data_IF_160611904570
#
_entry.id   IF_160611904570
#
_cell.length_a   1.000
_cell.length_b   1.000
_cell.length_c   1.000
_cell.angle_alpha   90.00
_cell.angle_beta   90.00
_cell.angle_gamma   90.00
#
_symmetry.space_group_name_H-M   'P 1'
#
loop_
_entity.id
_entity.type
_entity.pdbx_description
1 polymer ?
#
# COMPACT_ATOMS: atom_id res chain seq x y z
N UNK A 1 -13.05 -11.14 3.50
CA UNK A 1 -12.23 -9.88 3.23
C UNK A 1 -12.30 -9.77 1.52
N UNK A 2 -13.42 -9.08 1.02
CA UNK A 2 -13.58 -8.59 -0.22
C UNK A 2 -12.60 -8.38 -1.18
N UNK A 3 -12.42 -9.69 -1.94
CA UNK A 3 -11.94 -9.67 -3.65
C UNK A 3 -12.42 -9.27 -4.29
N UNK A 4 -12.02 -9.35 -5.75
CA UNK A 4 -12.16 -8.29 -6.81
C UNK A 4 -12.23 -9.24 -7.85
N UNK A 5 -12.90 -10.27 -8.91
CA UNK A 5 -12.73 -10.28 -9.92
C UNK A 5 -13.18 -10.19 -11.56
N UNK A 6 -12.15 -10.47 -12.07
CA UNK A 6 -13.23 -10.10 -13.42
C UNK A 6 -13.36 -11.77 -14.11
N UNK A 7 -14.57 -11.09 -14.93
CA UNK A 7 -15.32 -12.04 -15.24
C UNK A 7 -14.93 -11.83 -17.08
N UNK A 8 -14.96 -12.79 -17.75
CA UNK A 8 -14.18 -12.13 -19.34
C UNK A 8 -15.68 -12.76 -19.92
N UNK A 9 -15.96 -12.00 -21.35
CA UNK A 9 -16.52 -12.63 -21.85
C UNK A 9 -16.95 -13.84 -22.51
N UNK A 10 -15.67 -13.81 -22.92
CA UNK A 10 -15.93 -15.39 -23.14
C UNK A 10 -15.60 -16.36 -22.93
N UNK A 11 -15.89 -16.01 -21.57
CA UNK A 11 -15.64 -17.38 -20.17
C UNK A 11 -14.32 -17.28 -19.99
N UNK A 12 -14.51 -17.80 -18.27
CA UNK A 12 -13.34 -17.43 -17.79
C UNK A 12 -13.16 -16.39 -16.57
N UNK A 13 -12.77 -16.42 -15.54
CA UNK A 13 -12.35 -15.41 -14.28
C UNK A 13 -11.12 -15.31 -14.33
N UNK A 14 -10.87 -14.17 -13.52
CA UNK A 14 -9.49 -13.82 -12.82
C UNK A 14 -9.44 -12.90 -11.88
N UNK A 15 -9.43 -13.51 -10.30
CA UNK A 15 -8.94 -12.98 -9.59
C UNK A 15 -8.33 -12.00 -9.51
N UNK A 16 -8.83 -10.55 -9.37
CA UNK A 16 -7.81 -9.27 -9.16
C UNK A 16 -6.61 -9.41 -7.80
N UNK A 17 -5.36 -9.32 -8.14
CA UNK A 17 -4.31 -9.14 -6.30
C UNK A 17 -4.86 -7.58 -5.63
N UNK A 18 -4.69 -7.82 -4.80
CA UNK A 18 -4.42 -6.65 -3.56
C UNK A 18 -3.12 -6.15 -4.48
N UNK A 19 -3.83 -4.44 -4.42
CA UNK A 19 -3.12 -3.28 -4.79
C UNK A 19 -3.03 -3.24 -6.46
N UNK A 20 -2.29 -3.09 -7.27
CA UNK A 20 -2.19 -3.24 -9.20
C UNK A 20 -2.10 -4.57 -9.57
N UNK A 21 -3.53 -4.37 -10.86
CA UNK A 21 -3.28 -5.84 -11.39
C UNK A 21 -3.09 -4.79 -12.89
N UNK A 22 -2.02 -5.59 -13.74
CA UNK A 22 -1.68 -4.92 -14.91
C UNK A 22 -2.42 -5.84 -15.84
N UNK A 23 -2.69 -5.11 -17.25
CA UNK A 23 -3.49 -5.44 -18.43
C UNK A 23 -2.83 -4.45 -19.90
N UNK A 24 -2.76 -5.73 -20.59
CA UNK A 24 -1.97 -5.14 -21.89
C UNK A 24 -1.36 -6.27 -22.92
N UNK A 25 -0.50 -6.02 -23.92
CA UNK A 25 -0.07 -7.72 -24.72
C UNK A 25 1.43 -7.41 -24.45
N UNK A 26 2.17 -7.02 -23.61
CA UNK A 26 3.69 -7.11 -22.98
C UNK A 26 3.35 -8.12 -22.29
N UNK A 27 4.24 -9.19 -22.24
CA UNK A 27 4.35 -10.46 -21.32
C UNK A 27 4.31 -10.51 -19.67
N UNK A 28 4.96 -9.00 -19.77
CA UNK A 28 5.14 -9.12 -18.43
C UNK A 28 4.04 -8.30 -17.44
N UNK A 29 2.89 -8.24 -18.08
CA UNK A 29 1.51 -8.17 -18.00
C UNK A 29 0.49 -8.93 -16.85
N UNK A 30 0.09 -9.33 -16.21
CA UNK A 30 -0.94 -9.63 -15.39
C UNK A 30 -1.59 -10.55 -15.84
N UNK A 31 -2.29 -9.71 -16.64
CA UNK A 31 -3.42 -10.33 -17.88
C UNK A 31 -3.16 -9.60 -19.38
N UNK A 32 -2.40 -10.87 -20.02
CA UNK A 32 -2.00 -10.80 -21.34
C UNK A 32 -3.10 -10.86 -22.39
N UNK A 33 -3.22 -9.84 -23.08
CA UNK A 33 -3.79 -9.81 -24.55
C UNK A 33 -3.36 -10.14 -25.34
N UNK A 34 -3.87 -11.15 -26.50
CA UNK A 34 -3.18 -10.98 -27.69
C UNK A 34 -2.93 -10.18 -28.70
N UNK A 35 -4.36 -9.45 -28.81
CA UNK A 35 -4.81 -8.38 -29.69
C UNK A 35 -3.58 -7.20 -30.02
N UNK A 36 -3.48 -7.72 -31.08
CA UNK A 36 -2.13 -6.24 -31.45
C UNK A 36 -2.22 -5.00 -31.33
N UNK A 37 -4.28 -4.48 -31.50
CA UNK A 37 -4.58 -3.16 -31.21
C UNK A 37 -4.38 -2.89 -29.95
N UNK A 38 -4.21 -3.77 -29.05
CA UNK A 38 -4.16 -3.36 -27.73
C UNK A 38 -2.70 -2.95 -27.69
N UNK A 39 -2.81 -1.67 -26.66
CA UNK A 39 -1.04 -1.76 -26.19
C UNK A 39 -0.59 -2.18 -25.67
N UNK A 40 1.04 -2.90 -25.27
CA UNK A 40 2.01 -3.04 -24.08
C UNK A 40 1.52 -3.09 -23.33
N UNK A 41 0.87 -1.89 -22.46
CA UNK A 41 0.50 -1.72 -22.02
C UNK A 41 -0.59 -0.92 -21.53
N UNK A 42 -1.86 -1.56 -21.40
CA UNK A 42 -3.37 -0.83 -21.51
C UNK A 42 -3.58 -0.32 -20.66
N UNK A 43 -4.59 -0.85 -19.67
CA UNK A 43 -5.26 -0.65 -18.49
C UNK A 43 -3.88 -1.18 -17.07
N UNK A 44 -4.11 -0.58 -15.96
CA UNK A 44 -3.90 -0.69 -14.90
C UNK A 44 -5.61 -0.84 -13.93
N UNK A 45 -5.70 -2.02 -13.16
CA UNK A 45 -6.88 -2.33 -12.51
C UNK A 45 -6.26 -1.88 -10.70
N UNK A 46 -6.45 -1.13 -10.33
CA UNK A 46 -6.11 -0.77 -8.75
C UNK A 46 -6.70 -1.43 -7.47
N UNK A 47 -7.02 -2.30 -6.96
CA UNK A 47 -8.06 -2.66 -6.14
C UNK A 47 -8.08 -1.66 -4.91
N UNK A 48 -9.10 -1.12 -4.53
CA UNK A 48 -9.64 -0.33 -3.34
C UNK A 48 -10.63 -0.91 -2.57
N UNK A 49 -10.69 -0.24 -1.39
CA UNK A 49 -11.99 -1.03 -0.33
C UNK A 49 -13.12 -0.76 -1.11
N UNK A 50 -13.43 0.43 -1.22
CA UNK A 50 -14.83 0.50 -2.33
C UNK A 50 -14.73 0.40 -3.64
N UNK A 51 -14.10 -0.32 -4.26
CA UNK A 51 -13.97 -0.43 -5.63
C UNK A 51 -12.70 -0.56 -6.66
N UNK A 52 -12.42 -0.91 -7.64
CA UNK A 52 -11.70 -1.16 -8.73
C UNK A 52 -11.28 0.40 -9.56
N UNK A 53 -10.18 1.33 -8.94
CA UNK A 53 -9.76 1.89 -9.74
C UNK A 53 -8.88 1.57 -10.87
N UNK A 54 -9.42 2.25 -12.51
CA UNK A 54 -9.12 2.03 -13.64
C UNK A 54 -8.50 3.03 -14.16
N UNK A 55 -7.16 2.61 -14.46
CA UNK A 55 -6.09 3.64 -15.00
C UNK A 55 -5.68 3.31 -16.20
N UNK A 56 -6.42 4.27 -17.26
CA UNK A 56 -6.13 4.09 -18.89
C UNK A 56 -4.08 4.23 -18.75
N UNK A 57 -3.49 3.54 -19.62
CA UNK A 57 -1.87 4.06 -20.02
C UNK A 57 -1.87 3.77 -21.50
N UNK A 58 -2.61 2.80 -22.21
CA UNK A 58 -2.57 2.61 -23.47
C UNK A 58 -3.54 3.70 -24.62
N UNK A 59 -3.26 3.28 -25.70
CA UNK A 59 -4.03 4.46 -27.14
C UNK A 59 -5.11 4.05 -27.02
N UNK A 60 -5.33 2.87 -27.19
CA UNK A 60 -6.98 2.20 -27.19
C UNK A 60 -7.79 2.73 -26.10
N UNK A 61 -9.12 3.08 -27.03
CA UNK A 61 -10.09 3.44 -26.02
C UNK A 61 -10.75 2.55 -24.72
N UNK A 62 -10.95 3.15 -23.45
CA UNK A 62 -11.13 2.07 -22.40
C UNK A 62 -12.96 2.91 -22.10
N UNK A 63 -13.84 2.20 -22.05
CA UNK A 63 -15.08 2.67 -21.02
C UNK A 63 -15.28 1.54 -19.94
N UNK A 64 -15.53 1.96 -19.22
CA UNK A 64 -16.45 1.53 -18.21
C UNK A 64 -18.29 2.09 -18.19
N UNK A 65 -18.73 1.24 -18.74
CA UNK A 65 -19.95 1.16 -18.69
C UNK A 65 -19.84 2.08 -19.88
N UNK A 66 -20.37 3.28 -19.46
CA UNK A 66 -20.90 4.72 -20.64
C UNK A 66 -19.77 5.47 -20.30
N UNK A 67 -19.22 5.37 -19.17
CA UNK A 67 -17.94 6.22 -18.94
C UNK A 67 -16.72 5.90 -19.83
N UNK A 68 -16.35 7.12 -20.52
CA UNK A 68 -15.03 7.04 -21.22
C UNK A 68 -13.40 7.53 -20.02
N UNK A 69 -12.62 6.42 -19.87
CA UNK A 69 -11.35 6.17 -19.50
C UNK A 69 -10.70 7.01 -20.20
N UNK A 70 -10.40 8.46 -19.82
CA UNK A 70 -9.19 9.31 -20.47
C UNK A 70 -8.02 9.64 -19.70
N UNK A 71 -7.93 11.05 -19.16
CA UNK A 71 -6.69 11.61 -18.52
C UNK A 71 -7.18 11.27 -16.92
N UNK A 72 -8.56 10.52 -16.41
CA UNK A 72 -8.68 10.63 -14.95
C UNK A 72 -8.95 8.83 -15.02
N UNK A 73 -8.89 8.64 -13.66
CA UNK A 73 -9.18 7.33 -13.09
C UNK A 73 -10.50 7.36 -12.84
N UNK A 74 -11.04 5.82 -13.10
CA UNK A 74 -12.21 5.58 -12.86
C UNK A 74 -12.38 4.50 -11.95
N UNK A 75 -13.64 5.34 -10.99
CA UNK A 75 -13.80 4.03 -9.71
C UNK A 75 -14.45 3.35 -10.60
N UNK A 76 -14.74 1.67 -10.30
CA UNK A 76 -15.75 0.77 -11.20
C UNK A 76 -16.36 -0.08 -9.87
N UNK A 77 -17.61 -0.11 -9.95
CA UNK A 77 -18.03 -1.32 -8.49
C UNK A 77 -18.42 -2.87 -9.10
N UNK A 78 -18.75 -3.41 -8.30
CA UNK A 78 -19.00 -4.93 -8.68
C UNK A 78 -20.52 -4.18 -9.43
N UNK A 79 -20.44 -5.35 -10.97
CA UNK A 79 -21.49 -4.99 -11.81
C UNK A 79 -21.00 -4.49 -12.77
N UNK A 80 -19.69 -3.75 -13.03
CA UNK A 80 -19.41 -2.77 -14.27
C UNK A 80 -19.00 -3.28 -15.16
N UNK A 81 -18.85 -3.04 -16.14
CA UNK A 81 -18.59 -3.97 -17.44
C UNK A 81 -17.19 -2.76 -18.02
N UNK A 82 -16.38 -3.44 -18.03
CA UNK A 82 -15.32 -2.74 -18.90
C UNK A 82 -14.84 -2.87 -20.13
N UNK A 83 -15.10 -2.03 -20.88
CA UNK A 83 -14.80 -1.99 -22.71
C UNK A 83 -13.37 -1.69 -23.09
N UNK A 84 -13.15 -2.33 -24.23
CA UNK A 84 -11.83 -2.10 -24.85
C UNK A 84 -11.95 -2.15 -26.33
N UNK A 85 -11.72 -0.78 -27.20
CA UNK A 85 -11.83 -0.70 -28.12
C UNK A 85 -13.63 -1.06 -28.76
N UNK A 86 -14.27 -0.37 -27.58
CA UNK A 86 -15.83 -0.53 -28.29
C UNK A 86 -16.02 -1.80 -28.10
N UNK A 87 -15.56 -3.23 -27.23
CA UNK A 87 -16.21 -4.37 -26.98
C UNK A 87 -16.09 -4.66 -25.84
N UNK A 88 -17.06 -5.15 -25.18
CA UNK A 88 -17.27 -5.64 -23.90
C UNK A 88 -16.20 -6.61 -23.55
N UNK A 89 -14.95 -6.56 -22.60
CA UNK A 89 -13.90 -7.15 -22.28
C UNK A 89 -14.14 -7.94 -20.92
N UNK A 90 -14.21 -7.17 -19.86
CA UNK A 90 -14.76 -8.39 -18.73
C UNK A 90 -15.73 -7.23 -17.91
N UNK A 91 -16.38 -7.82 -16.86
CA UNK A 91 -17.36 -7.55 -15.95
C UNK A 91 -16.68 -7.62 -14.43
N UNK A 92 -16.73 -6.94 -13.65
CA UNK A 92 -16.22 -6.93 -11.88
C UNK A 92 -17.00 -7.35 -11.05
N UNK A 93 -16.87 -8.15 -10.70
CA UNK A 93 -17.71 -9.00 -9.39
C UNK A 93 -16.74 -8.99 -8.38
N UNK A 94 -17.43 -8.38 -6.92
CA UNK A 94 -17.17 -8.70 -5.34
C UNK A 94 -17.33 -9.92 -5.70
N UNK A 95 -16.48 -10.65 -4.72
CA UNK A 95 -16.29 -12.06 -4.21
C UNK A 95 -16.18 -12.28 -2.85
N UNK A 96 -17.09 -12.31 -2.16
CA UNK A 96 -17.21 -12.87 -0.87
C UNK A 96 -16.21 -14.13 -0.07
N UNK A 97 -14.91 -13.84 -0.13
CA UNK A 97 -14.41 -15.02 0.19
C UNK A 97 -14.62 -14.75 2.12
N UNK A 98 -14.48 -16.18 2.82
CA UNK A 98 -14.56 -16.55 3.52
C UNK A 98 -13.19 -16.44 4.76
N UNK A 99 -13.02 -14.93 5.60
CA UNK A 99 -12.01 -14.66 5.98
C UNK A 99 -11.11 -15.97 6.63
N UNK A 100 -9.89 -16.22 5.80
CA UNK A 100 -9.08 -16.91 6.89
C UNK A 100 -9.09 -16.15 8.11
N UNK A 101 -9.30 -16.99 9.78
CA UNK A 101 -9.04 -16.01 10.45
C UNK A 101 -7.39 -15.53 10.98
N UNK A 102 -7.73 -14.16 10.56
CA UNK A 102 -6.51 -13.31 10.90
C UNK A 102 -5.64 -13.48 11.89
N UNK A 103 -4.24 -13.65 11.54
CA UNK A 103 -3.22 -14.18 12.71
C UNK A 103 -3.03 -13.73 13.91
N UNK A 104 -3.94 -12.73 14.21
CA UNK A 104 -3.62 -11.32 14.77
C UNK A 104 -4.64 -11.17 15.51
N UNK A 105 -4.85 -10.82 17.14
CA UNK A 105 -5.73 -10.77 18.47
C UNK A 105 -5.11 -9.36 18.69
N UNK A 106 -5.96 -8.71 18.92
CA UNK A 106 -6.06 -7.28 19.95
C UNK A 106 -6.29 -7.35 21.10
N UNK A 107 -5.36 -7.25 22.40
CA UNK A 107 -6.33 -7.42 23.38
C UNK A 107 -5.97 -5.46 24.00
N UNK A 108 -7.07 -4.96 25.33
CA UNK A 108 -6.63 -3.72 25.74
C UNK A 108 -7.08 -3.63 27.13
N UNK A 109 -6.31 -3.40 27.62
CA UNK A 109 -5.89 -3.55 29.23
C UNK A 109 -6.32 -4.88 29.76
N UNK A 110 -5.60 -5.73 28.90
CA UNK A 110 -5.86 -7.06 29.33
C UNK A 110 -6.88 -7.80 29.17
N UNK A 111 -7.56 -7.42 28.21
CA UNK A 111 -9.26 -7.94 27.89
C UNK A 111 -8.84 -9.25 26.86
N UNK A 112 -9.72 -10.07 27.04
CA UNK A 112 -9.77 -10.93 26.09
C UNK A 112 -9.35 -10.43 24.55
N UNK A 113 -8.35 -11.41 23.85
CA UNK A 113 -7.92 -11.03 22.30
C UNK A 113 -9.08 -10.58 21.22
N UNK A 114 -9.29 -9.74 21.18
CA UNK A 114 -10.15 -9.76 19.82
C UNK A 114 -9.58 -10.20 18.32
N UNK A 115 -10.43 -10.85 17.47
CA UNK A 115 -9.90 -10.95 16.62
C UNK A 115 -9.46 -9.87 15.20
N UNK A 116 -8.61 -9.29 14.60
CA UNK A 116 -8.44 -8.55 13.72
C UNK A 116 -9.04 -9.14 12.42
N UNK A 117 -10.31 -9.55 12.18
CA UNK A 117 -10.51 -10.13 11.30
C UNK A 117 -11.16 -9.54 9.72
N UNK A 118 -10.50 -7.75 9.64
CA UNK A 118 -10.58 -6.78 8.84
C UNK A 118 -9.71 -6.20 8.99
N UNK A 119 -9.12 -5.81 7.70
CA UNK A 119 -8.12 -4.63 7.82
C UNK A 119 -8.60 -3.48 6.87
N UNK A 120 -8.48 -2.18 7.01
CA UNK A 120 -8.36 -1.69 8.59
C UNK A 120 -8.83 -2.48 9.92
N UNK A 121 -8.58 -2.05 10.61
CA UNK A 121 -9.40 -2.57 11.72
C UNK A 121 -9.29 -1.04 12.63
N UNK A 122 -10.54 -0.63 12.54
CA UNK A 122 -10.54 1.00 13.54
C UNK A 122 -10.67 0.90 14.92
N UNK A 123 -10.32 1.41 15.51
CA UNK A 123 -10.63 1.45 17.03
C UNK A 123 -10.75 3.29 17.45
N UNK A 124 -11.66 3.11 18.26
CA UNK A 124 -11.66 4.83 18.78
C UNK A 124 -12.97 4.78 19.49
N UNK A 125 -13.73 6.62 19.38
CA UNK A 125 -14.85 6.58 20.26
C UNK A 125 -15.71 6.99 19.71
N UNK A 126 -16.03 6.89 18.32
CA UNK A 126 -17.05 7.04 17.31
C UNK A 126 -17.92 5.40 17.51
N UNK A 127 -19.24 5.52 17.17
CA UNK A 127 -20.00 4.07 16.61
C UNK A 127 -19.68 3.94 15.79
N UNK A 128 -19.09 3.77 14.60
CA UNK A 128 -18.43 2.76 13.09
C UNK A 128 -17.25 2.57 13.94
N UNK A 129 -16.79 2.71 15.05
CA UNK A 129 -15.13 2.13 14.92
C UNK A 129 -15.09 0.48 15.15
N UNK A 130 -14.65 -0.29 15.23
CA UNK A 130 -14.89 -1.74 15.26
C UNK A 130 -14.52 -2.29 16.75
N UNK A 131 -13.50 -1.15 17.64
CA UNK A 131 -13.44 -1.30 18.97
C UNK A 131 -13.66 0.21 19.97
N UNK A 132 -14.66 0.23 20.12
CA UNK A 132 -15.28 1.60 20.93
C UNK A 132 -13.99 1.75 22.64
N UNK A 133 -12.93 2.91 22.88
CA UNK A 133 -12.54 3.34 23.44
C UNK A 133 -13.01 4.82 24.29
N UNK A 134 -14.06 4.77 24.98
CA UNK A 134 -14.61 6.34 25.71
C UNK A 134 -13.36 7.09 25.53
N UNK A 135 -13.95 8.15 25.44
CA UNK A 135 -12.87 9.45 25.26
C UNK A 135 -12.11 9.58 24.39
N UNK A 136 -11.78 8.43 23.36
CA UNK A 136 -10.80 8.54 21.97
C UNK A 136 -11.82 9.32 21.05
N UNK A 137 -10.63 10.08 20.31
CA UNK A 137 -11.59 10.72 19.27
C UNK A 137 -11.98 9.65 18.57
N UNK A 138 -12.90 9.67 17.27
CA UNK A 138 -13.60 8.85 16.19
C UNK A 138 -12.20 8.44 15.49
N UNK A 139 -12.16 7.23 14.84
CA UNK A 139 -11.38 6.31 13.54
C UNK A 139 -9.53 6.92 14.72
N UNK A 140 -9.41 6.72 15.71
CA UNK A 140 -8.15 7.30 16.51
C UNK A 140 -6.99 6.89 16.25
N UNK A 141 -7.24 5.22 15.66
CA UNK A 141 -6.37 4.44 15.63
C UNK A 141 -6.78 3.57 14.39
N UNK A 142 -5.99 2.78 13.16
CA UNK A 142 -6.55 1.83 12.69
C UNK A 142 -5.11 0.94 12.29
N UNK A 143 -5.83 -0.17 12.33
CA UNK A 143 -4.64 -1.41 12.27
C UNK A 143 -4.71 -2.68 11.17
N UNK A 144 -3.53 -2.86 10.20
CA UNK A 144 -3.21 -3.04 9.33
C UNK A 144 -2.92 -4.52 9.30
N UNK A 145 -3.37 -6.02 9.25
CA UNK A 145 -2.78 -6.99 9.43
C UNK A 145 -1.93 -7.27 8.66
N UNK A 146 -0.32 -7.43 8.71
CA UNK A 146 0.36 -8.21 7.90
C UNK A 146 0.52 -9.72 8.13
N UNK A 147 1.50 -10.26 7.28
CA UNK A 147 1.86 -12.14 7.92
C UNK A 147 2.50 -11.78 8.80
N UNK A 148 3.14 -10.97 9.77
CA UNK A 148 4.33 -11.12 10.81
C UNK A 148 4.18 -9.94 11.39
N UNK A 149 3.34 -8.67 11.04
CA UNK A 149 3.34 -7.96 11.96
C UNK A 149 1.29 -7.20 11.72
N UNK A 150 1.47 -6.48 13.19
CA UNK A 150 0.63 -5.22 13.00
C UNK A 150 1.03 -3.52 12.48
N UNK A 151 0.56 -2.97 11.74
CA UNK A 151 0.88 -1.78 11.37
C UNK A 151 -0.19 -1.23 12.27
N UNK A 152 0.08 -0.49 13.18
CA UNK A 152 -0.85 0.64 13.73
C UNK A 152 -0.73 2.23 13.37
N UNK A 153 -1.89 2.73 12.74
CA UNK A 153 -1.79 4.13 12.11
C UNK A 153 -2.45 4.85 13.23
N UNK A 154 -1.97 5.88 13.85
CA UNK A 154 -2.81 6.77 15.08
C UNK A 154 -2.91 7.95 14.14
N UNK A 155 -4.54 8.64 14.51
CA UNK A 155 -4.58 9.99 13.97
C UNK A 155 -3.69 11.26 14.47
N UNK A 156 -3.41 12.76 14.32
CA UNK A 156 -3.08 13.22 14.55
C UNK A 156 -3.91 13.90 15.93
N UNK A 157 -5.08 13.33 16.08
CA UNK A 157 -5.35 13.88 17.48
C UNK A 157 -5.16 12.88 18.56
N UNK A 158 -5.42 11.62 18.47
CA UNK A 158 -4.93 10.65 19.28
C UNK A 158 -2.99 10.80 19.68
N UNK A 159 -2.51 10.75 18.88
CA UNK A 159 -0.82 11.22 18.72
C UNK A 159 -0.21 12.01 19.66
N UNK A 160 -1.62 12.91 19.36
CA UNK A 160 -0.93 14.44 20.34
C UNK A 160 -1.52 14.23 22.22
N UNK A 161 -1.62 12.88 22.16
CA UNK A 161 -2.19 12.81 23.54
C UNK A 161 -1.07 11.72 24.52
N UNK A 162 -0.35 11.60 23.62
CA UNK A 162 1.08 10.22 23.56
C UNK A 162 1.77 10.94 24.79
N UNK A 163 2.77 10.63 25.49
CA UNK A 163 3.60 10.71 26.03
C UNK A 163 4.89 10.98 25.32
N UNK A 164 6.07 11.74 25.52
CA UNK A 164 7.39 12.17 24.75
C UNK A 164 8.09 10.96 24.29
N UNK A 165 8.54 10.33 25.48
CA UNK A 165 8.90 8.70 24.82
C UNK A 165 8.10 7.19 23.57
N UNK A 166 6.58 7.23 23.99
CA UNK A 166 6.23 6.60 23.01
C UNK A 166 5.57 7.08 21.73
N UNK A 167 5.81 9.12 21.93
CA UNK A 167 5.22 9.45 20.77
C UNK A 167 7.29 9.33 20.09
N UNK A 168 8.07 9.30 20.72
CA UNK A 168 9.69 9.48 20.08
C UNK A 168 9.93 7.56 19.31
N UNK A 169 9.00 6.31 19.82
CA UNK A 169 8.62 5.17 19.20
C UNK A 169 8.00 5.16 17.98
N UNK A 170 6.90 5.33 17.80
CA UNK A 170 5.74 6.16 16.63
C UNK A 170 6.32 6.67 15.42
N UNK A 171 7.31 7.47 16.04
CA UNK A 171 8.15 8.64 15.22
C UNK A 171 6.59 9.71 14.78
N UNK A 172 7.63 11.07 13.97
CA UNK A 172 7.23 12.09 13.81
C UNK A 172 5.78 11.98 12.77
N UNK A 173 5.43 10.53 12.37
CA UNK A 173 4.55 10.38 11.20
C UNK A 173 3.19 9.26 11.60
N UNK A 174 3.60 8.43 12.72
CA UNK A 174 2.02 8.38 13.50
C UNK A 174 2.03 6.45 13.42
N UNK A 175 2.80 6.06 12.26
CA UNK A 175 3.06 4.37 12.07
C UNK A 175 4.04 3.99 13.28
N UNK A 176 3.67 2.69 13.67
CA UNK A 176 4.15 1.49 14.28
C UNK A 176 4.06 0.17 13.33
N UNK A 177 5.38 -0.44 13.67
CA UNK A 177 4.81 -1.60 13.29
C UNK A 177 5.23 -2.30 14.27
N UNK A 178 4.00 -3.39 14.82
CA UNK A 178 3.73 -4.05 16.23
C UNK A 178 3.84 -5.69 15.61
N UNK A 179 4.90 -6.10 16.49
CA UNK A 179 5.36 -7.71 16.29
C UNK A 179 4.65 -8.38 17.49
N UNK A 180 4.40 -9.99 17.01
CA UNK A 180 3.73 -10.49 18.18
C UNK A 180 4.20 -10.36 19.75
N UNK A 181 3.73 -9.71 20.52
CA UNK A 181 3.79 -9.07 21.83
C UNK A 181 4.02 -7.86 22.23
N UNK A 182 4.17 -7.12 21.46
CA UNK A 182 4.48 -5.86 20.88
C UNK A 182 3.05 -5.21 22.07
N UNK A 183 3.46 -4.37 23.13
CA UNK A 183 2.42 -3.68 23.58
C UNK A 183 2.49 -1.87 23.54
N UNK A 184 1.87 -0.98 23.44
CA UNK A 184 1.68 0.39 23.56
C UNK A 184 0.30 0.98 24.26
N UNK A 185 1.08 1.65 24.91
CA UNK A 185 0.06 2.26 25.94
C UNK A 185 0.03 3.80 25.24
N UNK A 186 -1.13 4.29 25.15
CA UNK A 186 -1.48 5.35 24.41
C UNK A 186 -3.46 6.03 25.29
N UNK A 187 -2.85 7.08 25.55
CA UNK A 187 -3.74 7.82 26.19
C UNK A 187 -4.48 7.51 27.54
N UNK A 188 -3.45 6.39 28.48
CA UNK A 188 -3.86 5.43 29.55
C UNK A 188 -4.32 3.80 29.27
N UNK A 189 -4.23 3.68 28.06
CA UNK A 189 -4.83 2.19 27.87
C UNK A 189 -4.00 1.21 27.48
N UNK A 190 -3.63 0.14 27.65
CA UNK A 190 -2.66 -0.49 27.33
C UNK A 190 -3.20 -1.59 25.79
N UNK A 191 -2.36 -0.95 24.95
CA UNK A 191 -2.53 -1.70 23.32
C UNK A 191 -2.00 -2.89 23.44
N UNK A 192 -2.33 -4.16 23.12
CA UNK A 192 -1.70 -5.60 22.79
C UNK A 192 -1.52 -6.22 22.02
N UNK A 193 -0.67 -6.64 20.81
CA UNK A 193 -0.59 -7.15 19.60
C UNK A 193 -0.22 -8.31 19.83
N UNK A 194 -1.08 -9.85 19.86
CA UNK A 194 -0.28 -11.30 19.66
C UNK A 194 -1.04 -11.93 18.80
N UNK A 195 0.11 -12.64 18.46
CA UNK A 195 -0.30 -13.94 17.29
C UNK A 195 -1.36 -15.50 18.31
N UNK A 196 -2.73 -15.11 17.04
CA UNK A 196 -3.61 -16.23 17.41
C UNK A 196 -2.59 -17.79 17.18
N UNK A 197 -3.28 -18.47 18.02
CA UNK A 197 -2.74 -20.16 18.23
C UNK A 197 -2.40 -20.75 16.92
N UNK A 198 -3.64 -20.50 15.63
CA UNK A 198 -3.66 -20.91 14.53
C UNK A 198 -2.87 -20.02 13.89
N UNK A 199 -2.01 -19.51 14.11
CA UNK A 199 -0.88 -18.69 12.85
C UNK A 199 0.10 -19.61 13.29
N UNK A 200 0.21 -21.13 12.31
CA UNK A 200 1.48 -21.75 11.84
C UNK A 200 2.52 -20.94 11.41
N UNK A 201 3.39 -21.45 12.83
CA UNK A 201 5.24 -20.55 12.67
C UNK A 201 5.38 -21.08 11.11
N UNK A 202 5.16 -20.53 10.19
CA UNK A 202 5.94 -20.12 8.58
C UNK A 202 6.02 -18.31 8.85
N UNK A 203 7.43 -17.97 9.35
CA UNK A 203 8.28 -17.34 9.01
C UNK A 203 8.78 -16.93 7.88
N UNK A 204 7.78 -16.29 7.47
CA UNK A 204 8.41 -16.15 5.67
C UNK A 204 7.65 -14.53 5.88
N UNK A 205 8.80 -13.52 5.91
CA UNK A 205 8.93 -12.31 6.22
C UNK A 205 7.83 -11.48 5.03
N UNK A 206 7.48 -10.44 4.93
CA UNK A 206 7.41 -9.40 3.82
C UNK A 206 8.30 -7.74 4.59
N UNK A 207 9.46 -7.95 5.08
CA UNK A 207 10.74 -7.61 5.12
C UNK A 207 11.10 -7.70 3.70
N UNK A 208 12.03 -6.56 2.60
CA UNK A 208 12.82 -6.63 1.59
C UNK A 208 13.86 -7.96 2.40
N UNK A 209 13.59 -9.24 1.76
CA UNK A 209 14.61 -10.23 2.25
C UNK A 209 15.60 -10.18 0.98
N UNK A 210 16.82 -10.74 1.71
CA UNK A 210 17.63 -10.79 0.60
C UNK A 210 17.91 -11.00 -0.71
N UNK A 211 16.64 -11.74 -0.88
CA UNK A 211 16.50 -12.71 -2.28
C UNK A 211 15.11 -11.53 -3.08
N UNK A 212 14.85 -10.24 -2.60
CA UNK A 212 13.72 -10.25 -3.43
C UNK A 212 13.66 -9.33 -4.16
N UNK A 213 13.23 -9.19 -5.78
CA UNK A 213 12.93 -8.73 -6.70
C UNK A 213 12.17 -7.59 -6.79
N UNK A 214 12.43 -6.50 -6.47
CA UNK A 214 11.93 -5.00 -6.81
C UNK A 214 11.96 -4.44 -7.63
N UNK A 215 10.66 -4.28 -8.93
CA UNK A 215 10.65 -3.88 -9.85
C UNK A 215 9.70 -2.64 -9.82
N UNK A 216 10.54 -1.54 -10.44
CA UNK A 216 9.96 -0.47 -10.62
C UNK A 216 9.16 0.16 -12.43
N UNK A 217 8.28 0.14 -12.41
CA UNK A 217 7.69 0.66 -13.58
C UNK A 217 6.94 2.00 -13.88
N UNK A 218 7.65 2.94 -14.09
CA UNK A 218 7.52 4.39 -14.79
C UNK A 218 6.44 4.46 -15.81
N UNK A 219 5.25 5.11 -15.27
CA UNK A 219 4.22 5.38 -16.24
C UNK A 219 4.06 7.25 -16.45
N UNK A 220 3.55 7.68 -17.05
CA UNK A 220 3.21 9.43 -16.88
C UNK A 220 2.91 9.77 -16.03
N UNK A 221 1.78 9.31 -15.69
CA UNK A 221 1.35 9.82 -14.40
C UNK A 221 1.25 9.07 -13.09
N UNK A 222 2.66 8.35 -12.77
CA UNK A 222 2.92 7.42 -11.68
C UNK A 222 3.49 6.25 -11.72
N UNK A 223 3.79 5.28 -11.03
CA UNK A 223 4.28 3.98 -11.26
C UNK A 223 3.79 3.15 -10.26
N UNK A 224 4.17 1.72 -10.94
CA UNK A 224 3.93 1.08 -10.44
C UNK A 224 5.38 0.04 -9.05
N UNK A 225 5.63 0.02 -8.22
CA UNK A 225 6.22 -0.71 -7.83
C UNK A 225 5.36 -2.05 -7.11
N UNK A 226 6.14 -3.24 -7.72
CA UNK A 226 6.17 -4.39 -7.84
C UNK A 226 7.33 -4.99 -7.01
N UNK A 227 6.93 -5.83 -5.70
CA UNK A 227 7.92 -7.15 -5.08
C UNK A 227 7.80 -8.48 -5.21
N UNK A 228 8.56 -9.31 -5.39
CA UNK A 228 8.43 -10.25 -5.70
C UNK A 228 9.51 -11.31 -4.49
N UNK A 229 8.74 -12.09 -3.89
CA UNK A 229 9.48 -13.34 -3.07
C UNK A 229 9.29 -14.45 -3.18
N UNK A 230 9.80 -15.24 -3.81
CA UNK A 230 9.45 -17.01 -3.77
C UNK A 230 8.58 -16.80 -4.74
N UNK A 231 6.98 -17.60 -4.38
CA UNK A 231 5.85 -17.34 -5.10
C UNK A 231 5.04 -15.92 -4.46
N UNK A 232 5.30 -15.13 -3.46
CA UNK A 232 4.48 -14.21 -3.36
C UNK A 232 5.05 -12.74 -4.05
N UNK A 233 4.19 -12.12 -4.27
CA UNK A 233 3.94 -10.77 -5.08
C UNK A 233 2.69 -10.46 -4.24
N UNK A 234 3.04 -9.14 -4.40
CA UNK A 234 2.86 -7.53 -4.16
C UNK A 234 3.07 -6.54 -5.06
N UNK A 235 2.04 -5.79 -5.20
CA UNK A 235 2.28 -4.82 -6.18
C UNK A 235 1.73 -3.23 -6.22
N UNK A 236 1.98 -2.15 -6.09
CA UNK A 236 1.00 -0.99 -5.32
C UNK A 236 1.58 -0.10 -6.37
N UNK A 237 0.00 1.08 -7.11
CA UNK A 237 0.10 1.51 -7.82
C UNK A 237 0.68 3.13 -7.22
N UNK A 238 1.00 4.23 -7.52
CA UNK A 238 1.43 5.42 -6.96
C UNK A 238 1.30 6.74 -7.64
N UNK A 239 0.74 7.78 -7.60
CA UNK A 239 0.82 9.11 -8.37
C UNK A 239 1.88 9.34 -8.12
N UNK A 240 2.77 10.10 -9.42
CA UNK A 240 3.84 10.69 -9.85
C UNK A 240 4.91 11.12 -9.00
N UNK A 241 4.36 11.78 -8.20
CA UNK A 241 5.32 12.54 -6.83
C UNK A 241 5.33 11.58 -5.91
N UNK A 242 4.66 10.52 -5.82
CA UNK A 242 4.69 9.36 -4.53
C UNK A 242 5.81 8.24 -5.21
N UNK A 243 5.14 7.99 -6.36
CA UNK A 243 6.24 6.92 -6.87
C UNK A 243 7.59 8.02 -7.63
N UNK A 244 7.80 9.44 -7.38
CA UNK A 244 9.33 9.84 -7.46
C UNK A 244 10.28 9.78 -6.19
N UNK A 245 9.38 10.07 -5.04
CA UNK A 245 9.76 9.81 -3.73
C UNK A 245 10.36 8.15 -3.37
N UNK A 246 9.56 7.35 -3.72
CA UNK A 246 10.15 5.97 -3.57
C UNK A 246 11.40 5.90 -4.28
N UNK A 247 11.23 5.49 -5.99
CA UNK A 247 12.26 6.20 -7.06
C UNK A 247 13.48 6.45 -6.32
N UNK A 248 13.31 7.64 -5.77
CA UNK A 248 14.63 8.21 -5.53
C UNK A 248 15.27 7.59 -4.03
N UNK A 249 14.42 7.21 -3.63
CA UNK A 249 15.01 6.09 -2.19
C UNK A 249 15.67 4.93 -2.41
N UNK A 250 14.94 4.43 -3.48
CA UNK A 250 15.34 3.01 -3.90
C UNK A 250 16.45 3.04 -5.19
N UNK A 251 16.30 4.21 -6.02
CA UNK A 251 17.15 4.40 -7.09
C UNK A 251 17.99 5.61 -6.84
N UNK A 252 18.53 5.98 -5.51
CA UNK A 252 19.26 7.56 -5.58
C UNK A 252 20.45 7.65 -6.87
N UNK A 253 20.03 8.98 -7.43
CA UNK A 253 20.93 9.67 -7.79
C UNK A 253 22.57 9.75 -7.74
N UNK A 254 23.70 9.57 -8.18
CA UNK A 254 24.88 9.75 -7.30
C UNK A 254 25.11 11.36 -6.79
N UNK A 255 25.69 11.38 -5.88
CA UNK A 255 26.77 10.03 -4.72
C UNK A 255 26.26 9.54 -3.95
N UNK A 256 24.93 8.96 -3.66
CA UNK A 256 24.20 7.91 -2.93
C UNK A 256 24.23 6.57 -3.11
N UNK A 257 24.05 6.10 -3.00
CA UNK A 257 23.44 4.50 -3.17
C UNK A 257 22.55 3.48 -2.23
N UNK A 258 21.57 2.81 -3.00
CA UNK A 258 20.63 2.12 -2.23
C UNK A 258 20.87 2.05 -0.69
N UNK A 259 20.07 2.05 -0.08
CA UNK A 259 20.12 1.90 1.46
C UNK A 259 21.06 2.90 2.39
N UNK A 260 21.09 3.58 1.22
CA UNK A 260 21.84 5.11 2.14
C UNK A 260 21.07 6.12 2.74
N UNK A 261 20.98 7.06 3.80
CA UNK A 261 21.01 8.47 4.37
C UNK A 261 20.47 8.88 3.40
N UNK A 262 19.40 10.01 3.03
CA UNK A 262 19.62 10.92 2.26
C UNK A 262 18.95 12.47 2.76
N UNK A 263 19.50 13.36 2.34
CA UNK A 263 18.81 14.86 3.31
C UNK A 263 17.89 15.09 2.69
N UNK A 264 16.84 15.77 3.39
CA UNK A 264 15.42 16.43 3.10
C UNK A 264 15.44 17.36 1.90
N UNK A 265 15.69 17.78 1.72
CA UNK A 265 16.77 19.06 1.06
C UNK A 265 16.67 18.26 -0.30
N UNK A 266 17.95 17.39 -0.29
CA UNK A 266 17.61 16.71 -1.41
C UNK A 266 17.41 15.81 -2.01
N UNK A 267 16.33 15.23 -1.29
CA UNK A 267 14.99 14.72 -1.82
C UNK A 267 13.66 15.67 -2.61
N UNK A 268 13.74 16.39 -1.58
CA UNK A 268 12.60 17.62 -2.09
C UNK A 268 13.38 18.15 -3.56
N UNK A 269 14.40 18.67 -3.83
CA UNK A 269 15.12 18.87 -5.05
C UNK A 269 14.86 17.65 -6.03
N UNK A 270 14.87 16.48 -5.61
CA UNK A 270 14.30 14.88 -6.28
C UNK A 270 13.14 15.03 -6.92
N UNK A 271 12.71 15.27 -6.10
CA UNK A 271 10.70 14.80 -6.39
C UNK A 271 10.40 16.32 -6.66
N UNK A 272 10.46 17.41 -6.60
CA UNK A 272 9.98 18.75 -7.30
C UNK A 272 11.26 19.41 -7.59
N UNK A 273 11.59 19.16 -9.50
CA UNK A 273 12.85 20.05 -9.24
C UNK A 273 12.37 21.64 -9.79
N UNK A 274 11.06 21.94 -10.32
CA UNK A 274 10.65 23.08 -10.56
C UNK A 274 9.73 23.63 -9.91
N UNK A 275 10.10 23.26 -8.45
CA UNK A 275 9.42 24.04 -7.36
C UNK A 275 9.55 24.36 -5.94
N UNK A 276 10.60 25.14 -5.82
CA UNK A 276 11.64 26.49 -5.06
C UNK A 276 11.19 26.19 -3.48
N UNK A 277 9.55 26.54 -3.39
CA UNK A 277 8.99 26.52 -2.07
C UNK A 277 8.39 25.31 -1.45
N UNK A 278 8.94 23.98 -1.46
CA UNK A 278 8.50 22.96 -0.88
C UNK A 278 9.23 22.61 0.10
N UNK A 279 8.94 22.55 1.59
CA UNK A 279 9.21 22.20 2.99
C UNK A 279 8.81 21.32 3.45
N UNK A 280 9.68 21.00 4.36
CA UNK A 280 9.71 19.90 5.79
C UNK A 280 7.82 19.42 5.41
N UNK A 281 7.32 20.16 6.19
CA UNK A 281 5.48 19.93 6.14
C UNK A 281 5.26 19.37 4.54
N UNK A 282 5.38 19.55 3.30
CA UNK A 282 5.11 19.07 2.33
C UNK A 282 5.38 17.70 1.88
N UNK A 283 6.49 17.55 2.47
CA UNK A 283 7.37 16.12 2.30
C UNK A 283 6.37 15.30 3.11
N UNK A 284 6.59 16.04 4.33
CA UNK A 284 6.00 15.04 5.54
C UNK A 284 4.40 14.45 5.03
N UNK A 285 3.78 15.84 4.54
CA UNK A 285 2.67 14.99 4.02
C UNK A 285 2.45 14.23 2.60
N UNK A 286 3.68 14.31 1.89
CA UNK A 286 3.79 13.13 0.35
C UNK A 286 4.01 11.93 1.00
N UNK A 287 5.15 11.84 2.38
CA UNK A 287 5.57 10.77 2.78
C UNK A 287 4.64 9.40 3.83
N UNK A 288 3.44 10.72 4.26
CA UNK A 288 2.55 9.96 5.09
C UNK A 288 1.70 9.40 3.86
N UNK A 289 1.08 9.72 2.56
CA UNK A 289 0.14 9.25 1.81
C UNK A 289 1.31 8.20 0.87
N UNK A 290 2.43 8.14 0.63
CA UNK A 290 3.00 7.07 0.13
C UNK A 290 2.96 5.80 1.18
N UNK A 291 2.70 5.96 2.18
CA UNK A 291 2.85 5.08 3.67
C UNK A 291 1.36 4.76 3.65
N UNK A 292 0.83 5.50 3.72
CA UNK A 292 -0.62 4.46 3.52
C UNK A 292 -1.15 3.98 2.00
N UNK A 293 -0.61 4.21 1.37
CA UNK A 293 -0.64 3.32 0.02
C UNK A 293 0.13 1.99 0.06
N UNK A 294 1.36 2.09 0.81
CA UNK A 294 2.20 0.33 0.82
C UNK A 294 1.29 -0.20 2.07
N UNK A 295 0.57 0.34 3.19
CA UNK A 295 -0.13 -0.09 4.23
C UNK A 295 -1.00 -0.75 3.33
N UNK A 296 -2.19 -0.19 2.67
CA UNK A 296 -3.03 -0.39 1.78
C UNK A 296 -2.69 -1.47 0.82
N UNK A 297 -1.37 -1.90 0.51
CA UNK A 297 -1.36 -2.60 -0.42
C UNK A 297 -0.57 -3.95 0.37
N UNK A 298 -0.78 -3.75 1.21
CA UNK A 298 -0.02 -4.82 2.10
C UNK A 298 1.56 -4.70 2.38
N UNK A 299 2.08 -3.85 2.29
CA UNK A 299 3.34 -3.75 2.02
C UNK A 299 3.98 -3.22 3.18
N UNK A 300 5.17 -3.92 3.85
CA UNK A 300 5.78 -3.53 5.25
C UNK A 300 6.32 -1.97 5.19
N UNK A 301 5.64 -0.95 5.59
CA UNK A 301 6.01 0.74 5.30
C UNK A 301 7.57 0.28 5.97
N UNK A 302 7.91 -0.07 6.66
CA UNK A 302 9.58 0.40 7.36
C UNK A 302 10.81 -0.56 6.74
N UNK A 303 10.22 -1.34 5.69
CA UNK A 303 10.99 -1.87 4.64
C UNK A 303 11.19 -0.75 3.22
N UNK A 304 10.57 -0.18 3.08
CA UNK A 304 10.50 1.14 2.24
C UNK A 304 10.92 2.40 2.62
N UNK A 305 10.70 2.88 3.74
CA UNK A 305 10.86 4.02 4.34
C UNK A 305 11.68 4.17 5.69
N UNK A 306 12.44 4.50 6.09
CA UNK A 306 13.21 4.51 7.55
C UNK A 306 13.56 6.39 7.47
N UNK A 307 13.23 6.68 8.74
CA UNK A 307 13.78 8.25 9.21
C UNK A 307 14.78 7.90 10.36
N UNK A 308 15.75 8.25 9.86
CA UNK A 308 16.97 8.52 10.83
C UNK A 308 16.61 9.70 11.98
N UNK A 309 16.33 9.53 13.22
CA UNK A 309 15.93 10.04 14.24
C UNK A 309 16.53 11.65 14.51
N UNK A 310 16.04 12.41 14.51
CA UNK A 310 16.13 13.88 14.89
C UNK A 310 17.21 14.70 13.85
N UNK A 311 17.16 13.35 12.35
CA UNK A 311 18.19 14.48 11.55
C UNK A 311 17.72 14.89 10.65
N UNK A 312 16.20 14.51 10.14
CA UNK A 312 15.71 14.85 8.63
C UNK A 312 16.18 14.18 7.43
N UNK A 313 17.07 13.12 7.67
CA UNK A 313 17.14 12.08 7.06
C UNK A 313 16.40 11.05 6.76
N UNK A 314 16.26 10.51 5.38
CA UNK A 314 15.21 9.20 4.95
C UNK A 314 15.57 8.41 4.09
N UNK A 315 15.70 7.59 4.66
CA UNK A 315 16.40 5.85 3.31
C UNK A 315 15.36 5.29 3.68
N UNK A 316 15.48 4.20 1.94
CA UNK A 316 14.81 2.90 1.90
C UNK A 316 15.97 1.45 2.46
N UNK A 317 15.25 1.06 3.59
CA UNK A 317 16.16 0.43 3.84
C UNK A 317 16.28 -1.26 3.18
N UNK A 318 16.72 -1.14 2.07
CA UNK A 318 16.65 -2.36 1.01
C UNK A 318 17.94 -3.59 1.94
N UNK A 319 17.22 -4.40 2.28
CA UNK A 319 17.93 -5.96 2.45
C UNK A 319 19.38 -5.83 1.55
N UNK A 320 20.29 -6.30 1.81
CA UNK A 320 21.83 -6.13 1.11
C UNK A 320 21.53 -7.72 0.23
N UNK A 321 21.19 -7.62 -1.09
CA UNK A 321 21.02 -8.83 -1.73
C UNK A 321 19.69 -8.73 -2.74
N UNK A 322 18.93 -7.40 -2.50
CA UNK A 322 17.89 -7.45 -3.58
C UNK A 322 18.15 -6.69 -4.80
N UNK A 323 17.37 -7.03 -5.53
CA UNK A 323 17.42 -6.55 -6.48
C UNK A 323 16.38 -5.62 -7.08
N UNK A 324 16.72 -4.78 -7.93
CA UNK A 324 16.17 -3.44 -8.28
C UNK A 324 16.11 -3.03 -9.74
N UNK A 325 14.97 -3.19 -10.43
CA UNK A 325 14.96 -2.99 -11.32
C UNK A 325 13.79 -1.86 -12.13
N UNK A 326 14.43 -1.01 -12.56
CA UNK A 326 14.07 0.42 -12.63
C UNK A 326 13.82 0.19 -14.53
N UNK A 327 12.59 0.38 -14.89
CA UNK A 327 12.00 0.22 -16.45
C UNK A 327 11.06 1.75 -16.51
N UNK A 328 11.94 2.30 -17.24
CA UNK A 328 11.57 3.45 -18.07
C UNK A 328 10.67 2.74 -19.29
N UNK A 329 9.55 3.40 -19.57
CA UNK A 329 8.90 3.25 -20.80
C UNK A 329 8.82 4.35 -21.91
#
# INVERSE_FOLDING_TARGET
MTRWRLEFELGGQYSLRPGATSLGRHPTCDIILTDSTVSRRQLLLNTRVDGVELIKLGRQSVRCNERELDEEAVLAGSGDVIVIGGRPFATLRVIEEPASEPPWLLSVDGSPGLSLGHAPFAIGGGAEDHFVIPDWPAGAAQLHALEDAVIIELSDALRAQLEPSERARLGDEGFLRAEPGHSLRVAGHDLAVTASASAGVATTQFSVAEDALIRLESYRRGGVITIERGAQIASVYLSALRFALLRALLCPPSPHAPGEFIELEQLCALIWPDKPLKNEYDFNVLLHRVRQDLVRAKLDVDAFIERAHGSGRVRAPIAIGAQILDQVD
#
